data_IF_496953208605
#
_entry.id   IF_496953208605
#
_cell.length_a   1.000
_cell.length_b   1.000
_cell.length_c   1.000
_cell.angle_alpha   90.00
_cell.angle_beta   90.00
_cell.angle_gamma   90.00
#
_symmetry.space_group_name_H-M   'P 1'
#
loop_
_entity.id
_entity.type
_entity.pdbx_description
1 polymer ?
#
# COMPACT_ATOMS: atom_id res chain seq x y z
N UNK A 1 42.17 4.23 7.05
CA UNK A 1 41.43 5.08 8.19
C UNK A 1 41.52 5.76 9.76
N UNK A 2 42.43 6.96 9.27
CA UNK A 2 42.45 8.55 9.39
C UNK A 2 41.50 9.19 8.33
N UNK A 3 41.65 8.74 6.84
CA UNK A 3 41.36 9.45 5.87
C UNK A 3 39.90 9.45 6.06
N UNK A 4 39.52 8.01 5.94
CA UNK A 4 38.04 7.54 5.92
C UNK A 4 37.08 8.15 6.83
N UNK A 5 37.74 8.66 8.16
CA UNK A 5 36.79 9.30 9.54
C UNK A 5 36.91 10.87 8.68
N UNK A 6 38.02 11.20 8.27
CA UNK A 6 37.75 12.57 7.47
C UNK A 6 37.35 13.01 6.76
N UNK A 7 37.26 12.02 5.71
CA UNK A 7 36.00 11.76 5.05
C UNK A 7 34.74 11.82 5.37
N UNK A 8 34.13 11.26 6.14
CA UNK A 8 32.98 10.71 7.15
C UNK A 8 32.61 11.82 7.64
N UNK A 9 33.69 12.68 8.44
CA UNK A 9 32.95 13.77 9.22
C UNK A 9 33.47 15.36 8.24
N UNK A 10 33.84 15.35 6.88
CA UNK A 10 33.48 16.14 6.41
C UNK A 10 32.18 16.09 5.62
N UNK A 11 31.34 15.18 5.02
CA UNK A 11 30.32 15.06 5.12
C UNK A 11 29.02 14.93 5.90
N UNK A 12 29.24 14.49 6.97
CA UNK A 12 28.57 14.97 7.91
C UNK A 12 28.11 16.69 8.16
N UNK A 13 28.96 16.85 7.92
CA UNK A 13 29.32 18.47 8.50
C UNK A 13 28.58 19.31 7.52
N UNK A 14 29.17 18.82 6.06
CA UNK A 14 28.18 19.81 4.87
C UNK A 14 26.86 19.12 4.99
N UNK A 15 26.27 17.83 4.98
CA UNK A 15 24.72 17.41 5.11
C UNK A 15 23.86 18.50 6.20
N UNK A 16 24.84 18.62 7.50
CA UNK A 16 23.94 19.64 8.52
C UNK A 16 23.67 21.01 8.05
N UNK A 17 24.75 21.01 7.45
CA UNK A 17 24.37 22.99 6.85
C UNK A 17 23.43 23.13 5.92
N UNK A 18 23.33 22.33 4.90
CA UNK A 18 22.66 21.87 3.87
C UNK A 18 21.28 21.68 4.39
N UNK A 19 20.79 20.83 5.30
CA UNK A 19 19.46 20.58 6.28
C UNK A 19 19.45 22.09 6.80
N UNK A 20 19.93 22.44 7.25
CA UNK A 20 19.82 24.09 8.59
C UNK A 20 19.58 25.32 7.67
N UNK A 21 20.30 25.13 6.20
CA UNK A 21 19.92 26.41 5.34
C UNK A 21 18.61 26.21 4.77
N UNK A 22 18.03 24.90 4.47
CA UNK A 22 16.89 24.40 3.67
C UNK A 22 15.76 24.44 5.29
N UNK A 23 15.61 24.48 6.20
CA UNK A 23 14.67 24.55 7.80
C UNK A 23 14.85 26.27 7.22
N UNK A 24 15.92 27.21 7.63
CA UNK A 24 15.63 28.51 7.47
C UNK A 24 15.04 29.30 6.47
N UNK A 25 15.00 28.87 5.31
CA UNK A 25 14.52 29.20 4.17
C UNK A 25 13.30 28.56 3.99
N UNK A 26 12.52 27.49 4.45
CA UNK A 26 11.29 26.78 4.78
C UNK A 26 10.14 27.41 5.78
N UNK A 27 11.11 27.76 6.44
CA UNK A 27 10.62 28.82 7.29
C UNK A 27 9.90 30.24 6.84
N UNK A 28 10.93 30.69 6.11
CA UNK A 28 10.36 31.84 5.31
C UNK A 28 9.07 32.25 4.25
N UNK A 29 9.11 30.34 3.76
CA UNK A 29 7.71 30.19 2.95
C UNK A 29 6.89 30.34 3.70
N UNK A 30 6.97 29.75 5.06
CA UNK A 30 5.63 28.79 5.71
C UNK A 30 4.69 30.06 6.19
N UNK A 31 5.26 31.86 6.19
CA UNK A 31 4.61 32.84 6.47
C UNK A 31 3.78 32.73 5.51
N UNK A 32 4.19 32.65 4.66
CA UNK A 32 2.57 33.02 3.05
C UNK A 32 1.73 31.90 3.55
N UNK A 33 0.60 32.57 3.99
CA UNK A 33 -0.57 32.11 4.40
C UNK A 33 -1.19 31.26 2.50
N UNK A 34 -1.46 31.72 1.47
CA UNK A 34 -1.41 30.82 0.64
C UNK A 34 -0.73 29.87 0.08
N UNK A 35 0.14 29.62 0.51
CA UNK A 35 1.04 28.73 0.40
C UNK A 35 0.40 27.44 1.28
N UNK A 36 -0.27 27.86 2.19
CA UNK A 36 -0.59 26.46 3.82
C UNK A 36 -2.13 26.33 3.71
N UNK A 37 -2.79 27.07 2.02
CA UNK A 37 -4.51 26.44 1.83
C UNK A 37 -3.96 25.29 1.16
N UNK A 38 -5.16 24.48 1.11
CA UNK A 38 -5.23 23.34 0.22
C UNK A 38 -5.13 23.82 -1.24
N UNK A 39 -4.47 22.92 -2.02
CA UNK A 39 -4.79 23.30 -2.93
C UNK A 39 -5.44 22.26 -3.95
N UNK A 40 -6.76 23.39 -4.97
CA UNK A 40 -7.68 22.52 -5.18
C UNK A 40 -7.50 23.14 -6.58
N UNK A 41 -6.60 22.93 -7.40
CA UNK A 41 -6.24 23.68 -8.83
C UNK A 41 -6.40 24.88 -8.76
N UNK A 42 -5.91 25.92 -8.02
CA UNK A 42 -5.78 27.28 -8.07
C UNK A 42 -7.16 27.84 -7.57
N UNK A 43 -8.48 27.12 -7.33
CA UNK A 43 -9.42 27.37 -6.28
C UNK A 43 -9.37 27.72 -5.33
N UNK A 44 -10.27 27.96 -4.51
CA UNK A 44 -10.86 27.91 -3.09
C UNK A 44 -11.49 26.69 -2.61
N UNK A 45 -10.88 26.32 -1.29
CA UNK A 45 -11.43 24.78 -1.27
C UNK A 45 -12.48 25.11 -1.34
N UNK A 46 -13.47 24.48 -1.36
CA UNK A 46 -15.32 23.92 -1.34
C UNK A 46 -15.57 23.64 -0.13
N UNK A 47 -14.96 23.08 0.04
CA UNK A 47 -14.99 22.13 1.80
C UNK A 47 -13.58 21.54 2.20
N UNK A 48 -13.72 20.42 3.52
CA UNK A 48 -13.30 19.72 3.86
C UNK A 48 -12.47 18.67 3.18
N UNK A 49 -11.77 18.80 2.87
CA UNK A 49 -11.12 17.33 2.14
C UNK A 49 -11.60 15.85 2.83
N UNK A 50 -11.95 15.96 4.14
CA UNK A 50 -12.41 14.83 5.07
C UNK A 50 -13.40 14.29 4.73
N UNK A 51 -14.57 14.31 3.17
CA UNK A 51 -16.09 14.30 3.02
C UNK A 51 -15.50 12.47 3.54
N UNK A 52 -17.57 11.72 3.38
CA UNK A 52 -17.15 10.32 3.42
C UNK A 52 -17.07 9.78 2.30
N UNK A 53 -15.76 8.94 1.77
CA UNK A 53 -15.32 8.20 0.43
C UNK A 53 -16.37 7.46 0.34
N UNK A 54 -16.83 6.76 -1.22
CA UNK A 54 -17.54 5.70 -1.57
C UNK A 54 -17.16 4.53 -0.61
N UNK A 55 -17.77 3.77 -0.46
CA UNK A 55 -17.84 2.56 0.34
C UNK A 55 -17.49 1.07 -0.50
N UNK A 56 -17.46 1.56 -1.98
CA UNK A 56 -17.43 0.38 -3.14
C UNK A 56 -15.67 0.34 -2.66
N UNK A 57 -15.22 1.19 -2.65
CA UNK A 57 -13.85 1.13 -3.05
C UNK A 57 -13.08 0.33 -1.77
N UNK A 58 -13.59 0.42 -0.73
CA UNK A 58 -13.44 -0.13 0.70
C UNK A 58 -13.75 -1.99 0.65
N UNK A 59 -14.86 -1.90 0.39
CA UNK A 59 -15.43 -3.54 -0.20
C UNK A 59 -14.57 -4.24 -1.09
N UNK A 60 -13.86 -3.25 -1.86
CA UNK A 60 -12.48 -4.00 -3.09
C UNK A 60 -11.22 -4.27 -2.21
N UNK A 61 -11.26 -3.68 -1.26
CA UNK A 61 -9.79 -3.59 -0.59
C UNK A 61 -9.63 -5.00 0.45
N UNK A 62 -11.21 -4.78 0.98
CA UNK A 62 -11.48 -6.10 1.84
C UNK A 62 -11.08 -7.31 1.05
N UNK A 63 -12.26 -7.11 -0.33
CA UNK A 63 -11.94 -8.54 -0.93
C UNK A 63 -10.41 -9.08 -1.30
N UNK A 64 -9.76 -8.15 -1.96
CA UNK A 64 -8.58 -8.15 -2.29
C UNK A 64 -7.69 -8.59 -0.98
N UNK A 65 -7.68 -7.89 -0.11
CA UNK A 65 -7.21 -8.36 1.00
C UNK A 65 -7.13 -9.82 1.54
N UNK A 66 -8.77 -10.54 1.58
CA UNK A 66 -8.69 -12.32 2.05
C UNK A 66 -8.27 -12.92 0.41
N UNK A 67 -8.34 -12.42 -0.90
CA UNK A 67 -7.90 -12.82 -1.77
C UNK A 67 -6.08 -12.94 -1.80
N UNK A 68 -5.46 -12.10 -1.27
CA UNK A 68 -4.19 -12.19 -1.06
C UNK A 68 -3.85 -13.57 0.10
N UNK A 69 -4.31 -13.37 0.58
CA UNK A 69 -4.18 -14.49 1.99
C UNK A 69 -4.72 -15.66 1.53
N UNK A 70 -5.40 -15.93 0.29
CA UNK A 70 -5.72 -17.15 -0.34
C UNK A 70 -5.23 -17.72 -0.86
N UNK A 71 -4.09 -16.82 -1.61
CA UNK A 71 -3.01 -16.58 -2.33
C UNK A 71 -1.71 -17.29 -1.50
N UNK A 72 -1.63 -16.76 -0.28
CA UNK A 72 -0.30 -16.89 0.81
C UNK A 72 -0.73 -18.43 1.17
N UNK A 73 -1.94 -19.00 1.18
CA UNK A 73 -1.91 -20.42 1.42
C UNK A 73 -1.58 -21.57 0.55
N UNK A 74 -1.80 -21.07 -0.85
CA UNK A 74 -1.65 -21.58 -1.56
C UNK A 74 0.14 -21.81 -2.26
N UNK A 75 0.78 -20.85 -1.61
CA UNK A 75 2.37 -20.64 -1.94
C UNK A 75 3.18 -21.96 -1.57
N UNK A 76 2.90 -22.69 -0.63
CA UNK A 76 3.38 -23.46 -0.01
C UNK A 76 3.52 -25.03 -0.89
N UNK A 77 2.92 -25.36 -2.12
CA UNK A 77 2.40 -26.35 -2.62
C UNK A 77 3.43 -26.69 -3.37
N UNK A 78 4.59 -26.54 -4.47
CA UNK A 78 5.74 -26.55 -4.82
C UNK A 78 6.22 -27.59 -4.01
N UNK A 79 6.73 -27.17 -2.53
CA UNK A 79 7.28 -27.43 -1.18
C UNK A 79 6.47 -29.51 -1.05
N UNK A 80 5.27 -28.63 -0.78
CA UNK A 80 4.38 -29.94 -0.30
C UNK A 80 4.34 -31.51 -1.18
N UNK A 81 4.27 -30.41 -2.32
CA UNK A 81 4.44 -32.08 -3.50
C UNK A 81 5.70 -32.69 -3.43
N UNK A 82 7.16 -32.54 -3.25
CA UNK A 82 7.83 -33.21 -2.82
C UNK A 82 8.11 -34.07 -1.56
N UNK A 83 7.78 -33.37 -0.67
CA UNK A 83 7.86 -33.76 0.78
C UNK A 83 6.78 -34.96 1.17
N UNK A 84 5.61 -34.84 0.73
CA UNK A 84 3.83 -35.72 1.38
C UNK A 84 3.88 -36.18 0.41
N UNK A 85 2.44 -37.11 0.82
CA UNK A 85 1.34 -38.01 0.10
C UNK A 85 0.99 -37.02 -1.77
N UNK A 86 1.10 -37.18 -2.82
CA UNK A 86 0.74 -37.06 -3.85
C UNK A 86 -0.54 -36.71 -3.52
N UNK A 87 -1.69 -37.94 -3.24
CA UNK A 87 -2.61 -37.71 -3.76
C UNK A 87 -3.45 -36.86 -2.66
N UNK A 88 -3.61 -36.92 -1.24
CA UNK A 88 -3.58 -36.23 -0.13
C UNK A 88 -3.85 -34.68 -0.95
N UNK A 89 -2.27 -34.40 -1.35
CA UNK A 89 -2.64 -32.93 -1.34
C UNK A 89 -3.08 -32.46 -2.61
N UNK A 90 -3.19 -33.42 -3.79
CA UNK A 90 -3.91 -32.73 -4.47
C UNK A 90 -5.77 -33.24 -4.51
N UNK A 91 -6.35 -33.89 -3.83
CA UNK A 91 -7.30 -33.70 -3.02
C UNK A 91 -7.61 -32.31 -2.10
N UNK A 92 -6.67 -32.28 -1.42
CA UNK A 92 -6.78 -31.01 -0.45
C UNK A 92 -6.98 -29.40 -1.78
N UNK A 93 -5.90 -29.38 -2.08
CA UNK A 93 -5.94 -28.56 -2.90
C UNK A 93 -7.52 -28.20 -3.98
N UNK A 94 -7.48 -29.53 -4.89
CA UNK A 94 -8.88 -29.09 -5.06
C UNK A 94 -9.98 -28.94 -4.43
N UNK A 95 -10.10 -29.22 -3.25
CA UNK A 95 -11.10 -28.82 -2.59
C UNK A 95 -11.27 -27.48 -2.11
N UNK A 96 -9.55 -26.75 -2.35
CA UNK A 96 -9.42 -25.16 -1.49
C UNK A 96 -9.95 -24.71 -2.71
N UNK A 97 -9.53 -24.86 -3.78
CA UNK A 97 -9.37 -24.25 -5.06
C UNK A 97 -11.68 -24.15 -5.28
N UNK A 98 -11.46 -25.38 -4.83
CA UNK A 98 -13.63 -25.76 -5.40
C UNK A 98 -14.25 -24.31 -4.00
N UNK A 99 -13.83 -24.25 -3.05
CA UNK A 99 -14.23 -23.31 -2.16
C UNK A 99 -13.99 -21.74 -2.41
N UNK A 100 -12.41 -21.47 -3.12
CA UNK A 100 -12.24 -20.44 -3.74
C UNK A 100 -13.07 -19.72 -4.90
N UNK A 101 -13.47 -20.85 -5.68
CA UNK A 101 -14.29 -20.43 -6.93
C UNK A 101 -15.63 -20.16 -6.28
N UNK A 102 -15.83 -20.77 -5.30
CA UNK A 102 -18.09 -20.69 -5.05
C UNK A 102 -17.70 -19.02 -4.27
N UNK A 103 -16.64 -18.96 -3.38
CA UNK A 103 -16.46 -17.56 -2.80
C UNK A 103 -16.37 -16.87 -3.52
N UNK A 104 -15.71 -16.67 -4.94
CA UNK A 104 -15.19 -15.46 -5.81
C UNK A 104 -16.80 -15.69 -6.36
N UNK A 105 -17.64 -16.65 -6.88
CA UNK A 105 -18.98 -16.53 -7.53
C UNK A 105 -20.21 -15.78 -6.73
N UNK A 106 -20.04 -15.97 -5.75
CA UNK A 106 -20.77 -15.60 -4.47
C UNK A 106 -20.61 -14.28 -4.30
N UNK A 107 -19.65 -13.45 -4.19
CA UNK A 107 -19.02 -11.99 -4.21
C UNK A 107 -19.43 -11.20 -5.35
N UNK A 108 -19.21 -12.10 -6.84
CA UNK A 108 -19.71 -11.93 -8.01
C UNK A 108 -21.28 -11.26 -8.26
N UNK A 109 -21.78 -12.41 -7.42
CA UNK A 109 -23.35 -11.92 -7.77
C UNK A 109 -23.78 -10.74 -6.72
N UNK A 110 -23.15 -10.67 -5.61
CA UNK A 110 -23.56 -9.42 -4.59
C UNK A 110 -23.38 -8.29 -5.27
N UNK A 111 -22.47 -7.89 -6.67
CA UNK A 111 -22.00 -6.68 -7.35
C UNK A 111 -20.87 -6.20 -6.61
N UNK A 112 -20.31 -6.88 -5.77
CA UNK A 112 -19.21 -6.87 -4.98
C UNK A 112 -18.13 -6.01 -5.59
N UNK A 113 -17.80 -6.76 -6.89
CA UNK A 113 -16.57 -6.28 -7.97
C UNK A 113 -17.51 -5.09 -9.32
N UNK A 114 -18.49 -5.05 -9.06
CA UNK A 114 -18.71 -4.58 -10.23
C UNK A 114 -18.22 -2.82 -9.97
N UNK A 115 -17.39 -2.25 -10.40
CA UNK A 115 -17.37 -0.92 -11.08
C UNK A 115 -18.54 -0.19 -11.54
N UNK A 116 -18.75 1.09 -10.54
CA UNK A 116 -19.74 2.07 -11.06
C UNK A 116 -19.25 3.10 -12.23
N UNK A 117 -20.19 3.24 -12.71
CA UNK A 117 -20.21 4.26 -13.65
C UNK A 117 -21.09 5.51 -12.74
#
# INVERSE_FOLDING_TARGET
MLFTLFTGILSLVVTSLLTFGWVLYSTQLVSKREKLTAFECGFDPSGSARTPFSLRFFLLAVIFLVFDIEIVLLMPLPLMMTTGNSLTIIVGLFLFLLILLIGTMHEYNEGSLDWAE
#
